data_IF_924453711387
#
_entry.id   IF_924453711387
#
_cell.length_a   1.000
_cell.length_b   1.000
_cell.length_c   1.000
_cell.angle_alpha   90.00
_cell.angle_beta   90.00
_cell.angle_gamma   90.00
#
_symmetry.space_group_name_H-M   'P 1'
#
loop_
_entity.id
_entity.type
_entity.pdbx_description
1 polymer ?
#
# COMPACT_ATOMS: atom_id res chain seq x y z
N UNK A 1 22.57 -18.47 -7.71
CA UNK A 1 21.73 -18.63 -8.16
C UNK A 1 22.05 -18.81 -9.46
N UNK A 2 21.33 -20.06 -10.10
CA UNK A 2 21.50 -20.30 -11.71
C UNK A 2 21.43 -18.74 -12.49
N UNK A 3 22.12 -18.55 -13.18
CA UNK A 3 21.98 -16.85 -14.22
C UNK A 3 20.58 -17.04 -15.30
N UNK A 4 19.90 -18.05 -15.02
CA UNK A 4 18.79 -17.71 -15.83
C UNK A 4 17.57 -17.41 -15.05
N UNK A 5 17.65 -17.80 -13.71
CA UNK A 5 16.94 -16.99 -12.20
C UNK A 5 17.03 -15.34 -12.29
N UNK A 6 18.30 -14.93 -12.72
CA UNK A 6 18.69 -13.50 -12.62
C UNK A 6 17.91 -12.72 -13.51
N UNK A 7 17.41 -13.66 -15.01
CA UNK A 7 16.84 -12.78 -15.79
C UNK A 7 15.38 -12.39 -15.83
N UNK A 8 14.90 -13.43 -15.26
CA UNK A 8 13.43 -13.47 -14.44
C UNK A 8 13.11 -12.69 -13.37
N UNK A 9 14.16 -11.90 -12.86
CA UNK A 9 13.85 -11.14 -12.11
C UNK A 9 13.39 -9.94 -12.28
N UNK A 10 11.97 -9.71 -11.57
CA UNK A 10 11.24 -8.15 -12.13
C UNK A 10 11.98 -7.15 -11.66
N UNK A 11 12.85 -7.36 -10.70
CA UNK A 11 13.63 -6.03 -9.87
C UNK A 11 14.74 -5.33 -10.99
N UNK A 12 15.47 -6.38 -12.16
CA UNK A 12 16.01 -5.88 -13.31
C UNK A 12 15.38 -4.90 -14.03
N UNK A 13 14.32 -5.05 -14.58
CA UNK A 13 13.23 -4.72 -15.18
C UNK A 13 12.76 -2.82 -14.56
N UNK A 14 12.26 -3.05 -12.59
CA UNK A 14 12.32 -2.01 -12.57
C UNK A 14 13.41 -0.87 -12.28
N UNK A 15 14.55 -1.56 -11.98
CA UNK A 15 15.65 -1.01 -12.16
C UNK A 15 16.14 -0.43 -13.45
N UNK A 16 15.98 -1.14 -14.47
CA UNK A 16 16.29 0.17 -16.00
C UNK A 16 15.05 1.26 -16.25
N UNK A 17 13.98 1.08 -15.51
CA UNK A 17 13.11 2.28 -15.78
C UNK A 17 13.32 3.16 -14.78
N UNK A 18 13.73 2.40 -13.78
CA UNK A 18 14.18 4.05 -13.03
C UNK A 18 13.50 3.76 -11.76
N UNK A 19 12.37 2.82 -11.26
CA UNK A 19 11.39 2.75 -10.52
C UNK A 19 11.99 2.40 -9.18
N UNK A 20 12.88 2.16 -9.24
CA UNK A 20 13.71 1.73 -7.91
C UNK A 20 14.48 2.82 -7.12
N UNK A 21 14.54 3.00 -5.62
CA UNK A 21 15.09 4.27 -4.92
C UNK A 21 15.73 3.40 -3.79
N UNK A 22 16.72 4.86 -3.13
CA UNK A 22 17.83 4.13 -1.89
C UNK A 22 18.86 2.99 -2.19
N UNK A 23 18.48 2.35 -1.23
CA UNK A 23 19.35 1.02 -0.61
C UNK A 23 19.11 -0.60 -1.85
N UNK A 24 17.67 -0.68 -2.43
CA UNK A 24 17.43 -1.07 -3.65
C UNK A 24 17.68 -0.95 -4.82
N UNK A 25 17.70 0.09 -5.41
CA UNK A 25 18.72 0.85 -6.44
C UNK A 25 20.15 0.04 -6.14
N UNK A 26 20.67 0.78 -5.29
CA UNK A 26 21.98 0.52 -4.95
C UNK A 26 22.19 -1.03 -4.98
N UNK A 27 21.43 -1.98 -4.33
CA UNK A 27 21.83 -3.41 -4.47
C UNK A 27 21.80 -3.89 -5.83
N UNK A 28 20.71 -3.82 -6.62
CA UNK A 28 20.56 -3.90 -8.07
C UNK A 28 21.78 -3.58 -9.14
N UNK A 29 22.11 -2.34 -8.37
CA UNK A 29 23.66 -1.41 -9.28
C UNK A 29 24.43 -2.48 -9.56
N UNK A 30 24.54 -3.32 -7.92
CA UNK A 30 26.19 -3.85 -7.76
C UNK A 30 26.23 -4.93 -8.48
N UNK A 31 24.57 -5.92 -8.65
CA UNK A 31 24.18 -6.81 -9.21
C UNK A 31 24.87 -6.82 -10.59
N UNK A 32 23.79 -5.97 -11.16
CA UNK A 32 23.98 -5.31 -12.45
C UNK A 32 25.84 -5.42 -12.93
N UNK A 33 26.57 -4.46 -12.19
CA UNK A 33 27.82 -4.37 -12.03
C UNK A 33 29.11 -5.84 -12.51
N UNK A 34 28.43 -6.42 -11.64
CA UNK A 34 28.86 -7.88 -11.21
C UNK A 34 28.40 -8.99 -12.28
N UNK A 35 27.08 -8.93 -13.12
CA UNK A 35 27.01 -9.57 -14.31
C UNK A 35 26.75 -9.08 -15.76
N UNK A 36 27.96 -9.40 -16.39
CA UNK A 36 27.56 -8.48 -17.73
C UNK A 36 25.92 -9.05 -18.72
N UNK A 37 25.58 -10.16 -17.95
CA UNK A 37 24.10 -10.54 -18.77
C UNK A 37 23.04 -9.84 -17.96
N UNK A 38 23.22 -9.38 -17.34
CA UNK A 38 22.19 -8.64 -16.46
C UNK A 38 22.14 -6.99 -16.95
N UNK A 39 23.62 -6.61 -17.02
CA UNK A 39 23.75 -5.38 -17.69
C UNK A 39 23.37 -5.07 -19.34
N UNK A 40 23.67 -6.32 -19.88
CA UNK A 40 23.34 -6.03 -21.19
C UNK A 40 21.46 -6.21 -21.66
N UNK A 41 20.98 -6.86 -20.48
CA UNK A 41 19.40 -6.89 -20.18
C UNK A 41 19.31 -5.69 -19.94
N UNK A 42 19.78 -4.75 -18.66
CA UNK A 42 19.50 -3.52 -18.84
C UNK A 42 19.33 -2.68 -19.49
N UNK A 43 20.34 -2.92 -20.56
CA UNK A 43 21.01 -1.77 -21.47
C UNK A 43 19.72 -1.97 -22.97
N UNK A 44 19.12 -3.36 -22.84
CA UNK A 44 18.24 -3.57 -24.01
C UNK A 44 16.71 -2.92 -23.68
N UNK A 45 16.35 -2.94 -22.30
CA UNK A 45 15.56 -2.40 -21.53
C UNK A 45 14.89 -1.00 -21.73
N UNK A 46 16.46 -0.54 -21.57
CA UNK A 46 16.51 1.27 -21.73
C UNK A 46 16.56 1.54 -23.10
N UNK A 47 16.73 0.84 -23.61
CA UNK A 47 17.13 0.95 -25.44
C UNK A 47 15.17 1.18 -25.58
N UNK A 48 14.51 0.19 -25.68
CA UNK A 48 13.04 -0.11 -25.77
C UNK A 48 12.44 0.88 -25.14
N UNK A 49 12.77 1.09 -24.11
CA UNK A 49 11.70 2.23 -23.12
C UNK A 49 11.66 3.84 -23.98
N UNK A 50 13.50 3.83 -24.73
CA UNK A 50 13.61 5.48 -25.12
C UNK A 50 13.17 5.23 -26.37
N UNK A 51 12.99 3.81 -27.64
CA UNK A 51 12.19 4.35 -28.56
C UNK A 51 10.49 4.33 -28.38
N UNK A 52 10.07 3.86 -27.24
CA UNK A 52 9.14 3.63 -27.36
C UNK A 52 8.19 5.44 -26.77
N UNK A 53 9.16 5.95 -25.57
CA UNK A 53 9.26 7.36 -25.36
C UNK A 53 9.34 8.26 -26.73
N UNK A 54 10.22 8.04 -27.55
CA UNK A 54 10.28 8.91 -28.77
C UNK A 54 9.06 8.87 -29.85
N UNK A 55 8.63 7.43 -29.69
CA UNK A 55 7.26 7.48 -30.59
C UNK A 55 5.83 7.83 -29.70
N UNK A 56 5.87 8.08 -28.36
CA UNK A 56 4.51 8.03 -27.92
C UNK A 56 4.75 9.60 -28.00
N UNK A 57 6.12 10.78 -27.63
CA UNK A 57 6.15 11.74 -27.84
C UNK A 57 5.86 12.70 -29.38
N UNK A 58 5.59 12.00 -30.39
CA UNK A 58 5.37 12.34 -31.48
C UNK A 58 3.94 12.47 -31.73
N UNK A 59 3.00 11.63 -30.68
CA UNK A 59 1.51 10.60 -31.03
C UNK A 59 0.66 12.08 -30.50
N UNK A 60 -0.38 12.32 -31.43
CA UNK A 60 -1.50 13.56 -31.32
C UNK A 60 -2.27 13.12 -30.19
N UNK A 61 -1.79 13.69 -28.86
CA UNK A 61 -3.00 13.16 -27.88
C UNK A 61 -4.16 13.76 -27.95
N UNK A 62 -5.11 12.74 -27.39
CA UNK A 62 -6.55 13.25 -27.80
C UNK A 62 -6.67 15.26 -26.58
N UNK A 63 -6.84 16.02 -27.00
CA UNK A 63 -7.39 17.45 -26.33
C UNK A 63 -8.59 17.24 -25.77
N UNK A 64 -8.79 17.21 -24.28
CA UNK A 64 -10.13 17.90 -23.65
C UNK A 64 -10.75 18.83 -24.48
N UNK A 65 -12.29 18.87 -25.09
CA UNK A 65 -12.59 20.11 -25.20
C UNK A 65 -12.94 21.13 -24.04
N UNK A 66 -13.02 22.46 -24.51
CA UNK A 66 -13.59 23.15 -23.53
C UNK A 66 -14.54 23.09 -22.22
N UNK A 67 -15.34 22.80 -22.72
CA UNK A 67 -16.87 21.82 -22.16
C UNK A 67 -16.27 20.93 -20.79
N UNK A 68 -15.36 19.29 -21.73
CA UNK A 68 -14.94 18.46 -20.57
C UNK A 68 -13.75 19.14 -19.32
N UNK A 69 -13.26 20.19 -19.74
CA UNK A 69 -12.14 20.81 -19.01
C UNK A 69 -12.82 21.55 -17.94
N UNK A 70 -14.30 22.48 -17.84
CA UNK A 70 -14.70 23.44 -17.16
C UNK A 70 -15.37 22.19 -15.98
N UNK A 71 -15.75 20.74 -16.88
CA UNK A 71 -16.70 19.84 -15.88
C UNK A 71 -15.72 18.85 -15.34
N UNK A 72 -14.57 18.95 -15.45
CA UNK A 72 -13.51 18.20 -14.68
C UNK A 72 -13.07 19.09 -13.33
N UNK A 73 -13.26 20.86 -13.76
CA UNK A 73 -12.77 21.49 -13.04
C UNK A 73 -13.85 21.77 -11.97
N UNK A 74 -14.65 21.60 -12.35
CA UNK A 74 -16.34 21.99 -11.42
C UNK A 74 -16.63 20.94 -10.62
N UNK A 75 -16.12 19.67 -11.04
CA UNK A 75 -16.38 18.26 -10.32
C UNK A 75 -14.95 18.22 -9.64
N UNK A 76 -13.50 18.58 -9.85
CA UNK A 76 -12.98 18.62 -8.61
C UNK A 76 -13.11 19.93 -7.32
N UNK A 77 -13.89 20.97 -7.51
CA UNK A 77 -14.67 21.56 -6.94
C UNK A 77 -15.93 21.00 -5.89
N UNK A 78 -16.31 20.22 -6.14
CA UNK A 78 -17.85 19.86 -5.92
C UNK A 78 -16.96 18.26 -5.24
N UNK A 79 -16.36 17.71 -5.91
CA UNK A 79 -15.54 16.30 -4.70
C UNK A 79 -14.73 16.52 -3.60
N UNK A 80 -15.56 17.21 -2.21
CA UNK A 80 -15.36 16.92 -0.78
C UNK A 80 -16.15 15.75 -0.99
N UNK A 81 -15.04 14.78 -0.68
CA UNK A 81 -15.62 13.12 0.04
C UNK A 81 -16.42 13.20 0.88
N UNK A 82 -17.89 13.12 0.83
CA UNK A 82 -18.48 13.20 1.89
C UNK A 82 -18.21 12.34 3.30
N UNK A 83 -18.13 12.39 4.15
CA UNK A 83 -17.82 11.60 5.26
C UNK A 83 -18.64 10.65 5.58
N UNK A 84 -20.03 10.64 4.76
CA UNK A 84 -21.63 10.17 5.14
C UNK A 84 -21.19 8.50 3.78
N UNK A 85 -20.48 9.01 3.12
CA UNK A 85 -19.89 8.11 1.95
C UNK A 85 -19.39 6.94 2.90
N UNK A 86 -18.67 7.19 3.51
CA UNK A 86 -17.84 6.31 4.61
C UNK A 86 -18.80 5.20 5.64
N UNK A 87 -20.07 5.75 5.73
CA UNK A 87 -20.90 5.48 6.11
C UNK A 87 -22.04 4.11 6.25
N UNK A 88 -21.89 3.97 4.31
CA UNK A 88 -22.85 3.48 4.37
C UNK A 88 -22.87 1.71 3.96
N UNK A 89 -21.51 1.29 4.44
CA UNK A 89 -21.60 -0.28 4.95
C UNK A 89 -22.22 -0.67 5.92
N UNK A 90 -22.15 0.23 7.19
CA UNK A 90 -22.48 0.26 7.94
C UNK A 90 -24.20 0.06 8.23
N UNK A 91 -24.79 0.33 7.54
CA UNK A 91 -26.36 0.40 7.37
C UNK A 91 -26.99 -0.55 6.78
N UNK A 92 -25.75 -1.25 6.15
CA UNK A 92 -26.31 -2.74 5.36
C UNK A 92 -26.81 -3.89 6.53
N UNK A 93 -25.60 -4.08 7.74
CA UNK A 93 -25.93 -5.36 8.87
C UNK A 93 -27.39 -5.09 9.64
N UNK A 94 -27.61 -3.81 9.73
CA UNK A 94 -28.94 -4.15 10.15
C UNK A 94 -30.31 -4.59 9.72
N UNK A 95 -30.44 -4.83 8.24
CA UNK A 95 -31.57 -5.39 7.58
C UNK A 95 -31.15 -6.76 7.84
N UNK A 96 -29.77 -7.51 8.12
CA UNK A 96 -30.01 -8.83 8.14
C UNK A 96 -29.81 -9.41 9.96
N UNK A 97 -29.99 -8.61 10.92
CA UNK A 97 -31.17 -8.50 11.81
C UNK A 97 -32.36 -8.89 12.15
N UNK A 98 -32.97 -8.00 11.35
CA UNK A 98 -34.78 -8.33 11.29
C UNK A 98 -34.82 -9.17 10.39
N UNK A 99 -34.75 -9.98 9.61
CA UNK A 99 -34.74 -11.34 8.91
C UNK A 99 -34.59 -12.29 10.25
N UNK A 100 -33.51 -12.44 10.68
CA UNK A 100 -33.08 -13.73 11.29
C UNK A 100 -34.14 -13.64 12.85
N UNK A 101 -34.45 -12.26 13.25
CA UNK A 101 -35.29 -12.07 14.68
C UNK A 101 -36.76 -12.82 14.25
N UNK A 102 -37.32 -12.48 12.98
CA UNK A 102 -38.78 -13.32 12.96
C UNK A 102 -38.70 -15.23 12.93
N UNK A 103 -37.38 -15.12 12.44
CA UNK A 103 -36.86 -16.87 12.21
C UNK A 103 -36.68 -17.31 13.41
N UNK A 104 -36.22 -16.72 13.99
CA UNK A 104 -35.80 -17.39 15.24
C UNK A 104 -36.92 -17.77 17.06
N UNK A 105 -37.89 -17.17 16.46
CA UNK A 105 -39.08 -17.00 16.98
C UNK A 105 -39.87 -18.50 16.92
N UNK A 106 -39.92 -18.87 15.60
CA UNK A 106 -41.00 -19.82 15.32
C UNK A 106 -40.02 -21.73 15.50
N UNK A 107 -38.79 -21.62 15.94
CA UNK A 107 -38.18 -22.97 16.10
C UNK A 107 -37.63 -23.16 17.51
N UNK A 108 -37.94 -22.30 18.53
CA UNK A 108 -37.24 -22.19 20.03
C UNK A 108 -35.74 -22.79 19.93
N UNK A 109 -35.36 -22.32 19.21
CA UNK A 109 -33.40 -22.56 19.63
C UNK A 109 -33.43 -20.94 20.55
N UNK A 110 -32.30 -20.96 21.56
CA UNK A 110 -32.49 -20.01 22.48
C UNK A 110 -31.12 -19.55 21.95
N UNK A 111 -31.41 -18.41 20.89
CA UNK A 111 -30.08 -17.57 21.07
C UNK A 111 -29.07 -16.92 22.36
N UNK A 112 -28.40 -17.48 22.71
CA UNK A 112 -27.35 -16.90 23.88
C UNK A 112 -27.01 -15.72 23.14
N UNK A 113 -27.55 -14.20 23.65
CA UNK A 113 -27.12 -13.00 23.44
C UNK A 113 -25.63 -12.85 23.87
N UNK A 114 -24.37 -13.19 22.95
CA UNK A 114 -23.45 -13.10 23.57
C UNK A 114 -23.41 -11.42 23.92
N UNK A 115 -23.28 -11.09 25.13
CA UNK A 115 -23.01 -9.30 25.20
C UNK A 115 -21.43 -9.05 25.28
N UNK A 116 -21.73 -8.73 23.93
CA UNK A 116 -20.88 -7.60 23.61
C UNK A 116 -20.45 -6.47 24.22
N UNK A 117 -20.02 -6.86 25.78
CA UNK A 117 -19.36 -5.58 26.08
C UNK A 117 -19.20 -4.32 25.45
N UNK A 118 -19.30 -3.10 25.72
CA UNK A 118 -19.05 -1.99 24.88
C UNK A 118 -18.18 -1.39 26.05
N UNK A 119 -16.78 -1.47 26.16
CA UNK A 119 -15.77 -0.92 26.42
C UNK A 119 -15.57 0.31 25.61
N UNK A 120 -15.91 1.52 26.05
CA UNK A 120 -15.39 2.61 24.98
C UNK A 120 -13.77 2.87 25.66
N UNK A 121 -13.07 2.03 25.06
CA UNK A 121 -11.53 2.30 24.87
C UNK A 121 -10.88 2.26 24.28
N UNK A 122 -11.32 1.67 22.85
CA UNK A 122 -9.64 1.67 21.63
C UNK A 122 -9.45 2.60 20.65
N UNK A 123 -10.14 3.97 21.20
CA UNK A 123 -9.91 4.91 20.61
C UNK A 123 -8.77 5.75 21.79
N UNK A 124 -8.75 5.99 23.22
CA UNK A 124 -7.46 6.65 23.91
C UNK A 124 -6.30 5.83 24.35
N UNK A 125 -6.47 4.60 23.71
CA UNK A 125 -5.20 3.85 23.52
C UNK A 125 -4.09 4.22 22.14
N UNK A 126 -4.46 5.34 21.54
CA UNK A 126 -3.63 6.24 20.65
C UNK A 126 -3.11 7.11 20.99
N UNK A 127 -3.82 7.57 21.81
CA UNK A 127 -3.18 8.89 22.66
C UNK A 127 -2.17 8.63 23.82
N UNK A 128 -2.19 7.90 24.44
CA UNK A 128 -1.51 7.00 25.40
C UNK A 128 0.08 6.41 25.12
N UNK A 129 0.18 6.23 24.29
CA UNK A 129 1.78 5.62 23.29
C UNK A 129 2.37 6.69 23.54
N UNK A 130 2.01 8.29 22.98
CA UNK A 130 3.24 8.92 22.84
C UNK A 130 3.33 10.21 23.81
N UNK A 131 3.43 9.25 25.39
CA UNK A 131 3.18 10.64 26.71
C UNK A 131 3.96 10.50 27.53
N UNK A 132 4.47 9.34 27.69
CA UNK A 132 5.68 8.55 28.73
C UNK A 132 6.63 7.79 28.64
N UNK A 133 7.17 7.93 28.42
CA UNK A 133 9.21 7.20 28.49
C UNK A 133 10.23 7.73 27.72
N UNK A 134 10.63 9.15 27.67
CA UNK A 134 11.81 9.46 27.07
C UNK A 134 12.80 9.07 27.63
N UNK A 135 12.97 7.71 28.00
CA UNK A 135 14.24 7.06 28.75
C UNK A 135 13.95 5.69 27.82
N UNK A 136 13.46 5.19 27.20
CA UNK A 136 13.25 3.79 26.50
C UNK A 136 14.76 3.33 25.88
N UNK A 137 15.15 4.53 25.38
CA UNK A 137 16.46 4.36 24.37
C UNK A 137 17.96 3.85 25.60
N UNK A 138 17.80 4.53 26.54
CA UNK A 138 18.97 3.92 27.29
C UNK A 138 18.62 2.90 27.96
N UNK A 139 17.70 2.15 27.91
CA UNK A 139 17.90 0.86 28.66
C UNK A 139 17.82 -0.17 27.45
N UNK A 140 17.55 0.11 26.29
CA UNK A 140 18.53 -0.97 24.90
C UNK A 140 19.50 -1.19 24.99
N UNK A 141 20.11 0.32 25.12
CA UNK A 141 22.04 -0.07 24.58
C UNK A 141 22.57 -0.95 26.11
N UNK A 142 22.37 -1.13 27.11
CA UNK A 142 22.96 -1.75 28.19
C UNK A 142 22.96 -2.67 28.23
N UNK A 143 21.52 -3.73 27.78
CA UNK A 143 21.31 -5.17 27.68
C UNK A 143 22.28 -6.27 26.81
N UNK A 144 22.70 -5.26 25.48
CA UNK A 144 23.02 -6.18 24.46
C UNK A 144 24.56 -6.20 24.08
N UNK A 145 25.50 -5.40 24.96
CA UNK A 145 27.49 -5.61 25.14
C UNK A 145 27.72 -5.89 26.20
N UNK A 146 27.24 -7.27 26.35
CA UNK A 146 27.58 -8.01 27.74
C UNK A 146 28.18 -9.45 27.17
N UNK A 147 28.00 -9.59 25.71
CA UNK A 147 28.13 -11.17 25.57
C UNK A 147 29.07 -11.34 24.59
N UNK A 148 29.86 -10.63 23.65
CA UNK A 148 31.20 -10.77 22.98
C UNK A 148 32.52 -10.30 23.37
N UNK A 149 33.08 -10.81 24.89
CA UNK A 149 34.71 -10.84 25.02
C UNK A 149 35.12 -11.83 25.76
N UNK A 150 35.32 -12.77 24.59
CA UNK A 150 36.64 -13.76 24.78
C UNK A 150 37.04 -13.79 23.75
#
# INVERSE_FOLDING_TARGET
MPAEKLLDDPGLTAFALGELAGEEAAAVAKLVAANPEAAQFVADVRGAARVLEGSLAKEKLPRLTPTQRETLVAGRAAGGVSLLSFLRPAAALALVALVAGVWGHHYGVPVQLVEVSSEPDVFDQAAGIMGKDANLFERVSKTTFAHYSK
#
